data_IF_082577433920
#
_entry.id   IF_082577433920
#
_cell.length_a   1.000
_cell.length_b   1.000
_cell.length_c   1.000
_cell.angle_alpha   90.00
_cell.angle_beta   90.00
_cell.angle_gamma   90.00
#
_symmetry.space_group_name_H-M   'P 1'
#
loop_
_entity.id
_entity.type
_entity.pdbx_description
1 polymer ?
#
# COMPACT_ATOMS: atom_id res chain seq x y z
N UNK A 1 9.59 18.17 -6.81
CA UNK A 1 10.16 18.61 -6.01
C UNK A 1 10.83 17.18 -5.33
N UNK A 2 9.56 16.40 -5.14
CA UNK A 2 9.91 15.00 -4.50
C UNK A 2 9.92 13.44 -4.91
N UNK A 3 10.23 13.76 -6.46
CA UNK A 3 10.85 12.75 -7.26
C UNK A 3 12.45 12.75 -7.37
N UNK A 4 12.86 13.73 -7.56
CA UNK A 4 14.36 13.79 -7.17
C UNK A 4 15.13 13.89 -5.83
N UNK A 5 13.76 14.06 -4.85
CA UNK A 5 14.63 13.37 -3.36
C UNK A 5 14.34 12.18 -3.19
N UNK A 6 13.93 11.34 -3.46
CA UNK A 6 13.47 9.74 -3.37
C UNK A 6 14.65 9.32 -4.41
N UNK A 7 14.67 9.23 -5.81
CA UNK A 7 15.97 9.14 -6.55
C UNK A 7 17.15 9.36 -6.25
N UNK A 8 17.46 10.32 -5.68
CA UNK A 8 19.09 11.20 -5.01
C UNK A 8 19.08 10.81 -4.12
N UNK A 9 18.49 9.96 -3.19
CA UNK A 9 18.76 9.77 -1.93
C UNK A 9 18.56 8.22 -1.70
N UNK A 10 18.09 7.71 -3.00
CA UNK A 10 17.79 6.23 -2.83
C UNK A 10 16.64 5.58 -1.77
N UNK A 11 16.14 6.30 -1.34
CA UNK A 11 14.70 6.31 -0.31
C UNK A 11 14.08 5.23 -0.40
N UNK A 12 14.15 4.11 -1.39
CA UNK A 12 13.45 3.18 -1.74
C UNK A 12 14.06 1.81 -1.72
N UNK A 13 15.71 2.08 -1.24
CA UNK A 13 16.53 1.13 -1.35
C UNK A 13 16.80 0.55 0.35
N UNK A 14 16.56 -1.19 -0.01
CA UNK A 14 16.20 -1.99 1.13
C UNK A 14 14.53 -1.76 1.49
N UNK A 15 13.66 -2.14 0.78
CA UNK A 15 12.32 -1.23 1.15
C UNK A 15 11.84 -3.07 0.72
N UNK A 16 11.13 -3.57 2.19
CA UNK A 16 10.16 -4.42 1.92
C UNK A 16 9.09 -4.19 1.53
N UNK A 17 8.83 -5.19 0.87
CA UNK A 17 7.19 -5.61 0.30
C UNK A 17 6.58 -6.45 0.30
N UNK A 18 4.85 -6.42 0.68
CA UNK A 18 4.63 -7.65 0.76
C UNK A 18 3.19 -7.72 -0.21
N UNK A 19 2.63 -8.41 -1.09
CA UNK A 19 1.87 -8.57 -1.78
C UNK A 19 0.95 -9.71 -1.76
N UNK A 20 -0.28 -9.42 -2.45
CA UNK A 20 -1.56 -10.19 -2.31
C UNK A 20 -2.65 -10.18 -3.64
N UNK A 21 -2.48 -11.42 -4.34
CA UNK A 21 -3.47 -11.07 -5.47
C UNK A 21 -5.14 -10.69 -5.68
N UNK A 22 -5.65 -9.63 -6.12
CA UNK A 22 -6.42 -9.47 -5.46
C UNK A 22 -7.40 -9.83 -6.73
N UNK A 23 -8.66 -10.22 -6.38
CA UNK A 23 -10.04 -10.39 -7.48
C UNK A 23 -11.18 -9.37 -7.06
N UNK A 24 -12.58 -9.77 -7.89
CA UNK A 24 -13.42 -9.10 -7.45
C UNK A 24 -14.11 -8.49 -6.40
N UNK A 25 -14.02 -9.72 -5.38
CA UNK A 25 -14.34 -9.28 -4.08
C UNK A 25 -13.35 -8.38 -3.67
N UNK A 26 -12.18 -8.49 -3.18
CA UNK A 26 -11.29 -7.58 -2.75
C UNK A 26 -11.42 -6.62 -3.60
N UNK A 27 -11.45 -6.13 -4.73
CA UNK A 27 -11.27 -4.86 -5.34
C UNK A 27 -12.89 -4.09 -4.96
N UNK A 28 -13.84 -4.87 -4.70
CA UNK A 28 -15.17 -3.80 -4.16
C UNK A 28 -15.25 -3.60 -2.76
N UNK A 29 -13.86 -4.60 -1.89
CA UNK A 29 -13.73 -3.95 -1.10
C UNK A 29 -13.17 -2.93 -0.42
N UNK A 30 -11.90 -2.77 -1.36
CA UNK A 30 -10.86 -1.35 -1.79
C UNK A 30 -11.83 -0.53 -1.68
N UNK A 31 -13.07 -0.69 -3.07
CA UNK A 31 -13.42 0.88 -3.05
C UNK A 31 -14.85 1.30 -2.27
N UNK A 32 -14.94 0.39 -1.21
CA UNK A 32 -15.71 0.82 -0.18
C UNK A 32 -15.00 1.14 0.35
N UNK A 33 -14.28 0.86 0.84
CA UNK A 33 -12.87 1.45 2.22
C UNK A 33 -12.53 2.87 1.89
N UNK A 34 -11.82 3.01 0.30
CA UNK A 34 -11.96 4.14 -0.10
C UNK A 34 -12.85 5.52 -0.04
N UNK A 35 -14.12 4.89 -0.68
CA UNK A 35 -15.24 6.01 -0.29
C UNK A 35 -15.74 6.17 1.39
N UNK A 36 -15.45 5.41 2.13
CA UNK A 36 -15.52 5.49 3.45
C UNK A 36 -14.52 6.59 4.68
N UNK A 37 -13.07 6.02 3.85
CA UNK A 37 -12.31 5.78 4.73
C UNK A 37 -10.96 7.54 4.06
N UNK A 38 -11.56 7.84 3.12
CA UNK A 38 -10.83 9.14 2.58
C UNK A 38 -9.91 10.64 3.15
N UNK A 39 -10.70 10.18 4.34
CA UNK A 39 -10.08 11.31 5.21
C UNK A 39 -9.03 11.25 5.84
N UNK A 40 -8.07 12.44 5.42
CA UNK A 40 -7.08 12.57 6.70
C UNK A 40 -7.30 13.08 7.66
N UNK A 41 -6.63 12.80 8.49
CA UNK A 41 -6.35 13.48 10.06
C UNK A 41 -5.28 13.06 10.84
N UNK A 42 -4.65 13.76 11.44
CA UNK A 42 -3.73 13.55 12.69
C UNK A 42 -3.09 12.19 13.22
N UNK A 43 -4.53 11.47 13.79
CA UNK A 43 -4.65 10.56 14.20
C UNK A 43 -4.90 9.45 13.20
N UNK A 44 -5.38 9.56 11.44
CA UNK A 44 -5.55 9.11 10.45
C UNK A 44 -4.59 9.11 9.26
N UNK A 45 -3.35 9.00 9.56
CA UNK A 45 -1.91 9.44 8.36
C UNK A 45 -2.26 8.74 7.64
N UNK A 46 -2.16 8.02 6.60
CA UNK A 46 -1.82 6.89 5.33
C UNK A 46 -0.96 5.97 5.65
N UNK A 47 -0.18 5.95 6.81
CA UNK A 47 0.31 4.74 7.14
C UNK A 47 -0.60 3.86 7.88
N UNK A 48 -1.71 4.23 9.11
CA UNK A 48 -2.46 3.79 9.41
C UNK A 48 -4.03 3.35 8.33
N UNK A 49 -4.10 4.47 7.39
CA UNK A 49 -4.74 4.31 6.37
C UNK A 49 -4.53 2.70 5.50
N UNK A 50 -3.31 2.69 5.32
CA UNK A 50 -2.59 1.62 4.29
C UNK A 50 -2.84 0.46 5.09
N UNK A 51 -2.28 0.57 6.52
CA UNK A 51 -2.30 -0.74 6.90
C UNK A 51 -3.48 -1.25 7.48
N UNK A 52 -4.71 -0.38 7.48
CA UNK A 52 -5.78 -1.24 7.85
C UNK A 52 -6.79 -1.58 6.32
N UNK A 53 -6.30 -0.81 5.01
CA UNK A 53 -6.73 -1.50 3.82
C UNK A 53 -6.15 -2.73 3.47
N UNK A 54 -5.18 -2.73 4.07
CA UNK A 54 -4.68 -3.85 3.80
C UNK A 54 -5.23 -5.35 4.52
N UNK A 55 -5.40 -5.27 5.96
CA UNK A 55 -6.00 -5.98 6.36
C UNK A 55 -7.14 -6.24 6.15
N UNK A 56 -7.91 -5.68 5.45
CA UNK A 56 -9.49 -5.38 5.32
C UNK A 56 -9.30 -6.02 4.19
N UNK A 57 -8.47 -6.36 2.83
CA UNK A 57 -8.41 -6.82 1.75
C UNK A 57 -8.21 -8.30 1.63
N UNK A 58 -6.93 -8.94 2.54
CA UNK A 58 -6.14 -9.94 2.59
C UNK A 58 -7.35 -11.01 3.57
N UNK A 59 -6.73 -11.88 3.17
CA UNK A 59 -7.36 -13.08 4.34
C UNK A 59 -6.55 -13.20 5.98
N UNK A 60 -6.98 -14.01 6.67
CA UNK A 60 -6.46 -13.91 8.11
C UNK A 60 -5.21 -13.76 8.16
N UNK A 61 -4.94 -14.78 7.56
CA UNK A 61 -3.41 -15.39 7.83
C UNK A 61 -2.29 -14.16 7.01
N UNK A 62 -2.94 -13.40 6.42
CA UNK A 62 -1.97 -11.99 5.33
C UNK A 62 -2.14 -11.17 6.75
N UNK A 63 -2.88 -10.92 7.12
CA UNK A 63 -3.33 -9.85 8.68
C UNK A 63 -1.82 -9.55 9.02
N UNK A 64 -1.71 -8.51 9.10
CA UNK A 64 -0.53 -7.68 9.84
C UNK A 64 -1.16 -7.37 11.40
N UNK A 65 -0.74 -8.44 12.44
CA UNK A 65 -1.04 -8.48 13.60
C UNK A 65 -0.12 -7.73 14.48
N UNK A 66 -0.40 -5.98 14.26
CA UNK A 66 -0.09 -4.97 14.97
C UNK A 66 -0.99 -4.92 15.84
N UNK A 67 -0.66 -5.70 17.22
CA UNK A 67 -1.54 -5.61 18.45
C UNK A 67 -1.59 -4.27 19.16
N UNK A 68 -1.73 -3.25 18.93
CA UNK A 68 -1.56 -1.77 19.79
C UNK A 68 -2.36 -1.04 19.05
N UNK A 69 -2.75 0.09 19.99
CA UNK A 69 -3.08 1.76 19.56
C UNK A 69 -2.30 2.29 18.63
N UNK A 70 -0.84 2.17 18.36
CA UNK A 70 -0.16 3.04 18.04
C UNK A 70 0.74 1.90 16.72
N UNK A 71 0.57 2.30 15.38
CA UNK A 71 1.96 1.54 14.24
C UNK A 71 2.97 2.53 14.32
N UNK A 72 3.96 1.71 15.01
CA UNK A 72 5.39 2.48 15.16
C UNK A 72 6.69 1.75 13.61
N UNK A 73 7.03 2.53 13.14
CA UNK A 73 7.61 1.91 11.86
C UNK A 73 8.21 0.87 11.99
N UNK A 74 9.40 0.51 13.31
CA UNK A 74 9.50 -0.83 13.51
C UNK A 74 9.01 -1.89 14.07
N UNK A 75 7.65 -1.73 14.30
CA UNK A 75 6.64 -2.93 15.07
C UNK A 75 6.13 -3.71 13.35
N UNK A 76 5.90 -2.39 12.45
CA UNK A 76 5.58 -2.75 11.20
C UNK A 76 6.20 -3.27 10.38
N UNK A 77 7.89 -2.99 10.92
CA UNK A 77 8.68 -3.79 9.78
C UNK A 77 9.01 -4.93 10.42
N UNK A 78 8.74 -5.29 11.80
CA UNK A 78 8.79 -6.47 12.46
C UNK A 78 7.86 -7.23 12.20
N UNK A 79 6.36 -6.90 12.02
CA UNK A 79 4.94 -7.39 11.39
C UNK A 79 5.12 -8.30 10.38
N UNK A 80 5.78 -7.30 9.11
CA UNK A 80 6.19 -7.93 7.58
C UNK A 80 7.46 -8.37 7.64
N UNK A 81 8.08 -8.65 8.43
CA UNK A 81 9.30 -9.76 7.92
C UNK A 81 8.79 -10.86 9.16
N UNK A 82 7.15 -11.55 9.45
CA UNK A 82 7.00 -13.16 9.52
C UNK A 82 6.46 -13.78 8.60
N UNK A 83 6.79 -12.78 7.15
CA UNK A 83 5.94 -13.51 6.15
C UNK A 83 7.39 -14.03 5.59
N UNK A 84 7.14 -14.96 4.91
CA UNK A 84 8.35 -15.52 3.84
C UNK A 84 8.27 -15.16 2.62
N UNK A 85 6.76 -14.65 2.18
CA UNK A 85 7.19 -14.37 0.88
C UNK A 85 6.93 -12.65 0.93
N UNK A 86 7.91 -12.10 1.80
CA UNK A 86 8.44 -10.22 1.87
C UNK A 86 9.67 -10.36 0.66
N UNK A 87 9.15 -9.55 -0.46
CA UNK A 87 10.46 -9.30 -1.24
C UNK A 87 10.84 -7.72 -0.94
N UNK A 88 12.10 -7.85 -1.00
CA UNK A 88 13.36 -6.86 -0.72
C UNK A 88 13.68 -6.16 -2.18
N UNK A 89 13.49 -4.72 -2.06
CA UNK A 89 13.88 -3.74 -3.49
C UNK A 89 13.13 -4.38 -4.46
N UNK A 90 11.63 -4.73 -4.44
CA UNK A 90 10.44 -4.77 -5.33
C UNK A 90 10.55 -3.47 -6.13
N UNK A 91 10.92 -4.30 -7.94
CA UNK A 91 11.09 -3.20 -8.96
C UNK A 91 9.50 -2.91 -9.27
N UNK A 92 9.08 -1.64 -8.92
CA UNK A 92 7.87 -1.03 -9.50
C UNK A 92 8.05 -0.48 -11.03
N UNK A 93 9.57 -0.13 -11.15
CA UNK A 93 9.27 0.46 -13.11
C UNK A 93 8.77 -0.52 -13.90
N UNK A 94 8.28 -1.89 -13.47
CA UNK A 94 7.77 -2.73 -14.71
C UNK A 94 6.08 -2.89 -14.02
N UNK A 95 5.53 -1.40 -13.60
CA UNK A 95 4.17 -1.28 -13.43
C UNK A 95 4.16 -0.67 -14.82
N UNK A 96 3.33 -1.57 -15.61
CA UNK A 96 3.01 -0.94 -16.96
C UNK A 96 2.26 0.12 -16.77
N UNK A 97 1.52 1.04 -18.02
CA UNK A 97 0.94 2.19 -17.95
C UNK A 97 -0.51 1.67 -17.09
N UNK A 98 -0.36 2.58 -16.14
CA UNK A 98 -1.58 2.68 -14.97
C UNK A 98 -2.72 3.62 -15.05
N UNK A 99 -3.89 2.80 -15.02
CA UNK A 99 -5.25 3.07 -15.52
C UNK A 99 -6.19 3.07 -14.71
N UNK A 100 -6.68 4.60 -14.59
CA UNK A 100 -8.06 4.56 -13.66
C UNK A 100 -9.14 4.49 -14.71
N UNK A 101 -10.22 3.61 -13.94
CA UNK A 101 -11.72 3.70 -14.41
C UNK A 101 -12.63 4.29 -13.66
N UNK A 102 -13.03 5.27 -14.36
CA UNK A 102 -14.23 5.74 -13.34
C UNK A 102 -15.66 6.30 -14.32
N UNK A 103 -16.79 5.73 -14.14
CA UNK A 103 -17.84 5.79 -14.67
C UNK A 103 -17.79 5.48 -16.09
N UNK A 104 -17.13 4.39 -16.12
CA UNK A 104 -16.73 3.45 -17.37
C UNK A 104 -15.55 4.04 -18.56
N UNK A 105 -14.92 5.15 -18.00
CA UNK A 105 -13.98 6.24 -18.90
C UNK A 105 -12.73 5.75 -18.15
N UNK A 106 -11.81 4.51 -19.03
CA UNK A 106 -10.39 4.46 -18.99
C UNK A 106 -9.30 5.65 -19.02
N UNK A 107 -8.86 6.26 -17.93
CA UNK A 107 -7.91 7.11 -18.04
C UNK A 107 -6.39 6.24 -17.76
N UNK A 108 -5.55 6.43 -18.88
CA UNK A 108 -3.87 6.60 -18.50
C UNK A 108 -3.13 7.79 -17.67
N UNK A 109 -2.67 6.92 -16.30
CA UNK A 109 -2.39 8.07 -15.10
C UNK A 109 -0.91 8.05 -15.70
N UNK A 110 -0.21 9.07 -15.56
CA UNK A 110 1.16 9.25 -15.62
C UNK A 110 1.72 9.66 -14.58
N UNK A 111 2.73 8.72 -13.50
CA UNK A 111 3.55 8.74 -12.67
C UNK A 111 4.30 10.22 -12.95
N UNK A 112 4.15 10.36 -11.72
CA UNK A 112 5.07 11.93 -11.43
C UNK A 112 6.30 11.51 -11.57
N UNK A 113 7.00 12.19 -12.66
CA UNK A 113 8.50 12.61 -12.67
C UNK A 113 9.60 13.02 -12.10
#
# INVERSE_FOLDING_TARGET
>A
MEPGYIRDYGRYVGRRSLSANIGEEQLRTIEAYIDQEDGWTLGGNCSRWSLRLWNAVVEEDFALKTQTLVYTPERVEKALCEFDCVETDRDFSRAGDIFCLRDGVRTELALCS
#
